data_IF_454147012701
#
_entry.id   IF_454147012701
#
_cell.length_a   1.000
_cell.length_b   1.000
_cell.length_c   1.000
_cell.angle_alpha   90.00
_cell.angle_beta   90.00
_cell.angle_gamma   90.00
#
_symmetry.space_group_name_H-M   'P 1'
#
loop_
_entity.id
_entity.type
_entity.pdbx_description
1 polymer ?
#
# COMPACT_ATOMS: atom_id res chain seq x y z
N UNK A 1 9.26 -11.61 4.50
CA UNK A 1 9.47 -10.33 4.16
C UNK A 1 8.70 -9.68 5.00
N UNK A 2 9.15 -8.39 5.31
CA UNK A 2 8.08 -7.44 6.16
C UNK A 2 7.14 -6.87 4.72
N UNK A 3 5.99 -6.28 5.57
CA UNK A 3 4.81 -6.23 4.63
C UNK A 3 5.01 -4.81 4.11
N UNK A 4 6.10 -4.12 5.13
CA UNK A 4 6.94 -2.45 4.71
C UNK A 4 8.25 -2.83 3.57
N UNK A 5 8.73 -3.76 3.29
CA UNK A 5 9.49 -4.03 2.55
C UNK A 5 8.64 -3.85 0.58
N UNK A 6 7.62 -4.87 1.10
CA UNK A 6 6.19 -4.57 -0.08
C UNK A 6 6.33 -3.36 -0.50
N UNK A 7 5.95 -2.30 0.81
CA UNK A 7 5.19 -1.08 0.81
C UNK A 7 6.43 -0.07 0.03
N UNK A 8 7.43 -0.58 -0.12
CA UNK A 8 8.88 0.22 -0.43
C UNK A 8 8.65 -0.26 -2.19
N UNK A 9 8.84 -1.35 -2.42
CA UNK A 9 8.69 -1.55 -3.70
C UNK A 9 7.19 -1.10 -4.57
N UNK A 10 6.43 -0.84 -3.73
CA UNK A 10 4.98 -0.09 -4.27
C UNK A 10 5.62 1.28 -4.34
N UNK A 11 6.41 2.12 -3.55
CA UNK A 11 6.85 3.04 -3.56
C UNK A 11 7.71 3.56 -4.57
N UNK A 12 8.78 2.89 -4.80
CA UNK A 12 9.83 2.39 -5.96
C UNK A 12 8.93 2.37 -7.41
N UNK A 13 7.96 1.41 -7.68
CA UNK A 13 7.01 1.02 -8.70
C UNK A 13 6.58 2.51 -9.40
N UNK A 14 6.10 3.28 -8.11
CA UNK A 14 5.05 4.54 -8.16
C UNK A 14 6.12 5.55 -8.66
N UNK A 15 7.16 5.94 -8.29
CA UNK A 15 7.92 6.73 -8.96
C UNK A 15 8.22 6.70 -10.22
N UNK A 16 8.52 5.21 -10.59
CA UNK A 16 9.05 5.15 -11.77
C UNK A 16 8.32 5.05 -12.84
N UNK A 17 6.68 4.98 -12.52
CA UNK A 17 5.70 5.21 -13.84
C UNK A 17 4.82 6.51 -13.51
N UNK A 18 5.54 8.02 -12.79
CA UNK A 18 5.53 8.77 -12.70
C UNK A 18 4.19 9.24 -12.01
N UNK A 19 3.76 8.12 -10.91
CA UNK A 19 2.54 7.74 -10.34
C UNK A 19 2.34 8.60 -8.75
N UNK A 20 3.01 9.73 -9.02
CA UNK A 20 3.62 10.33 -7.79
C UNK A 20 1.81 11.25 -6.91
N UNK A 21 1.22 11.17 -7.63
CA UNK A 21 -0.38 11.64 -6.92
C UNK A 21 -0.61 10.40 -5.42
N UNK A 22 -0.84 8.94 -6.19
CA UNK A 22 -0.98 7.97 -5.70
C UNK A 22 0.11 7.69 -4.65
N UNK A 23 1.63 7.55 -5.10
CA UNK A 23 2.17 7.29 -3.68
C UNK A 23 1.98 8.59 -2.56
N UNK A 24 1.77 9.80 -2.86
CA UNK A 24 1.67 10.63 -1.58
C UNK A 24 0.18 10.42 -1.24
N UNK A 25 -0.99 9.28 -1.46
CA UNK A 25 -1.89 9.10 -1.07
C UNK A 25 -1.88 8.16 -0.27
N UNK A 26 -0.96 7.48 -0.34
CA UNK A 26 -0.81 6.14 0.33
C UNK A 26 0.41 6.68 1.23
N UNK A 27 1.29 7.22 1.25
CA UNK A 27 2.29 7.77 2.12
C UNK A 27 1.61 8.84 3.21
N UNK A 28 0.25 9.30 2.95
CA UNK A 28 -0.52 10.28 3.99
C UNK A 28 -1.19 8.83 4.48
N UNK A 29 -1.44 7.91 4.23
CA UNK A 29 -2.18 6.67 4.82
C UNK A 29 -1.11 6.02 5.93
N UNK A 30 -0.22 6.36 5.78
CA UNK A 30 1.06 5.36 6.70
C UNK A 30 1.15 6.42 7.86
N UNK A 31 1.47 7.66 7.33
CA UNK A 31 2.02 9.11 8.10
C UNK A 31 0.49 8.95 9.47
N UNK A 32 -0.83 8.96 8.56
CA UNK A 32 -2.01 9.15 9.54
C UNK A 32 -1.96 7.82 10.28
N UNK A 33 -1.48 6.61 10.03
CA UNK A 33 -1.97 5.61 10.99
C UNK A 33 -0.49 5.24 12.13
N UNK A 34 0.17 6.19 11.98
CA UNK A 34 1.52 6.25 12.88
C UNK A 34 1.06 7.03 13.86
N UNK A 35 0.22 7.80 14.22
CA UNK A 35 -0.10 8.50 15.69
C UNK A 35 -1.16 7.37 15.99
N UNK A 36 -1.96 6.41 15.40
CA UNK A 36 -2.85 5.70 16.13
C UNK A 36 -2.56 4.08 16.40
N UNK A 37 -1.45 3.69 15.90
CA UNK A 37 -0.64 2.66 15.18
C UNK A 37 -1.85 1.33 14.60
N UNK A 38 -2.78 2.49 13.54
CA UNK A 38 -3.43 1.80 12.75
C UNK A 38 -2.41 1.64 11.25
N UNK A 39 -1.42 2.23 10.69
CA UNK A 39 -0.69 2.26 9.44
C UNK A 39 -0.86 1.13 8.86
N UNK A 40 -0.94 -0.30 9.09
CA UNK A 40 -1.26 -1.04 8.04
C UNK A 40 -2.56 -1.24 7.50
N UNK A 41 -3.86 -1.09 8.65
CA UNK A 41 -5.11 -0.81 8.26
C UNK A 41 -5.55 0.65 7.25
N UNK A 42 -4.77 1.29 7.57
CA UNK A 42 -4.85 2.89 7.12
C UNK A 42 -4.51 2.46 5.02
N UNK A 43 -3.29 2.16 5.13
CA UNK A 43 -2.15 1.30 4.29
C UNK A 43 -3.33 0.35 3.43
N UNK A 44 -3.84 -0.23 3.89
CA UNK A 44 -4.64 -1.70 3.25
C UNK A 44 -6.10 -0.85 2.50
N UNK A 45 -6.57 0.03 3.53
CA UNK A 45 -7.74 0.24 3.00
C UNK A 45 -7.41 2.10 1.83
N UNK A 46 -6.25 1.94 1.76
CA UNK A 46 -5.97 3.28 0.33
C UNK A 46 -5.31 1.89 -0.85
N UNK A 47 -4.79 0.86 -0.38
CA UNK A 47 -4.65 0.02 -1.70
C UNK A 47 -6.27 -0.52 -1.99
N UNK A 48 -6.90 -0.84 -1.25
CA UNK A 48 -8.43 -1.51 -1.81
C UNK A 48 -8.40 -0.67 -2.86
N UNK A 49 -9.12 1.09 -2.06
CA UNK A 49 -9.48 2.04 -2.67
C UNK A 49 -8.86 2.64 -4.06
N UNK A 50 -7.44 2.39 -4.25
CA UNK A 50 -6.42 2.22 -5.54
C UNK A 50 -7.04 1.38 -6.50
N UNK A 51 -8.02 0.15 -5.74
CA UNK A 51 -8.05 -1.04 -6.82
C UNK A 51 -9.34 -0.56 -7.65
N UNK A 52 -10.35 0.27 -6.97
CA UNK A 52 -11.68 0.51 -7.59
C UNK A 52 -11.38 1.86 -8.16
N UNK A 53 -10.59 3.15 -8.01
CA UNK A 53 -10.24 4.07 -8.51
C UNK A 53 -9.12 4.56 -9.51
N UNK A 54 -8.39 3.62 -9.44
CA UNK A 54 -7.18 3.78 -10.59
C UNK A 54 -6.39 2.51 -10.79
N UNK A 55 -7.85 1.52 -11.56
CA UNK A 55 -7.14 0.30 -11.62
C UNK A 55 -5.73 -0.26 -12.88
N UNK A 56 -5.47 0.82 -13.45
CA UNK A 56 -4.37 0.69 -14.04
C UNK A 56 -3.35 1.13 -13.64
N UNK A 57 -3.34 1.91 -12.47
CA UNK A 57 -2.36 2.03 -11.05
C UNK A 57 -2.18 0.66 -10.60
N UNK A 58 -2.94 0.56 -10.23
CA UNK A 58 -3.35 -1.20 -8.97
C UNK A 58 -2.57 -2.36 -10.11
N UNK A 59 -2.86 -2.43 -11.17
CA UNK A 59 -1.88 -3.39 -11.78
C UNK A 59 -0.77 -3.54 -12.10
N UNK A 60 0.18 -2.40 -11.72
CA UNK A 60 1.16 -1.89 -11.42
C UNK A 60 2.08 -2.64 -10.47
N UNK A 61 1.08 -2.48 -9.62
CA UNK A 61 1.78 -2.63 -7.54
C UNK A 61 1.20 -4.10 -7.13
N UNK A 62 0.19 -4.70 -8.18
CA UNK A 62 -0.43 -5.75 -7.46
C UNK A 62 -0.01 -6.87 -6.94
N UNK A 63 0.73 -7.37 -7.55
CA UNK A 63 1.50 -8.40 -6.79
C UNK A 63 2.23 -7.80 -5.13
N UNK A 64 2.81 -6.58 -4.88
CA UNK A 64 3.04 -6.73 -4.13
C UNK A 64 2.14 -6.16 -3.07
N UNK A 65 0.70 -5.93 -3.25
CA UNK A 65 -0.53 -5.58 -2.79
C UNK A 65 -0.81 -6.93 -2.00
N UNK A 66 -0.52 -7.85 -2.95
CA UNK A 66 -1.47 -9.32 -2.60
C UNK A 66 -0.96 -9.24 -1.41
N UNK A 67 0.97 -9.78 -1.63
CA UNK A 67 1.87 -9.68 -0.41
C UNK A 67 1.55 -9.15 0.49
N UNK A 68 1.59 -7.88 1.00
CA UNK A 68 0.98 -7.21 2.28
C UNK A 68 -0.35 -8.04 2.49
N UNK A 69 -1.34 -7.93 1.54
CA UNK A 69 -2.68 -8.79 2.08
C UNK A 69 -2.23 -9.78 3.17
N UNK A 70 -1.97 -10.85 2.50
CA UNK A 70 -1.47 -12.11 3.06
C UNK A 70 -0.41 -11.86 4.29
N UNK A 71 0.34 -10.73 4.16
CA UNK A 71 1.31 -10.82 5.74
C UNK A 71 0.09 -10.57 6.64
N UNK A 72 -0.93 -9.51 6.79
CA UNK A 72 -2.14 -9.34 7.93
C UNK A 72 -2.78 -10.87 8.06
N UNK A 73 -2.81 -11.76 7.32
CA UNK A 73 -3.53 -12.80 7.69
C UNK A 73 -2.65 -13.66 8.26
N UNK A 74 -1.29 -13.38 8.44
CA UNK A 74 -0.59 -13.96 9.73
C UNK A 74 -0.32 -13.24 11.03
N UNK A 75 -1.09 -11.91 11.31
CA UNK A 75 -1.26 -11.47 12.34
C UNK A 75 -2.50 -11.31 13.25
N UNK A 76 -3.09 -12.13 12.38
CA UNK A 76 -4.78 -12.79 13.58
C UNK A 76 -4.82 -13.82 13.38
N UNK A 77 -4.12 -13.77 14.69
CA UNK A 77 -4.01 -15.05 15.36
C UNK A 77 -4.00 -14.76 17.40
#
# INVERSE_FOLDING_TARGET
>A
MSWMDDLYVIYQKLDANSCQEVKKEIIKAQLNGCSDGTIYFLVLQQLVRIKREKAPVYELISGEVERIIHAGSSYVH
#
